data_IF_367478216517
#
_entry.id   IF_367478216517
#
_cell.length_a   1.000
_cell.length_b   1.000
_cell.length_c   1.000
_cell.angle_alpha   90.00
_cell.angle_beta   90.00
_cell.angle_gamma   90.00
#
_symmetry.space_group_name_H-M   'P 1'
#
loop_
_entity.id
_entity.type
_entity.pdbx_description
1 polymer ?
#
# COMPACT_ATOMS: atom_id res chain seq x y z
N UNK A 1 6.29 -11.65 7.75
CA UNK A 1 7.26 -11.66 6.68
C UNK A 1 8.29 -10.83 6.99
N UNK A 2 9.59 -11.61 6.95
CA UNK A 2 10.80 -11.23 6.81
C UNK A 2 11.63 -10.95 5.43
N UNK A 3 11.97 -9.71 5.18
CA UNK A 3 12.22 -9.64 3.41
C UNK A 3 13.36 -10.66 3.02
N UNK A 4 13.50 -10.90 2.11
CA UNK A 4 15.21 -11.56 1.73
C UNK A 4 16.00 -10.55 2.06
N UNK A 5 17.24 -11.49 2.04
CA UNK A 5 18.65 -10.75 2.54
C UNK A 5 18.77 -9.75 1.39
N UNK A 6 18.85 -10.25 0.11
CA UNK A 6 18.99 -10.08 -1.05
C UNK A 6 18.34 -10.21 -2.45
N UNK A 7 18.24 -9.06 -3.69
CA UNK A 7 17.04 -9.33 -4.45
C UNK A 7 17.98 -9.20 -6.17
N UNK A 8 18.14 -10.01 -6.93
CA UNK A 8 18.40 -9.94 -7.95
C UNK A 8 17.42 -9.52 -9.07
N UNK A 9 17.93 -8.17 -9.87
CA UNK A 9 16.85 -7.80 -10.48
C UNK A 9 17.76 -7.33 -11.72
N UNK A 10 17.09 -7.77 -13.06
CA UNK A 10 17.71 -7.64 -14.52
C UNK A 10 16.84 -7.45 -15.24
N UNK A 11 16.75 -6.94 -16.17
CA UNK A 11 16.04 -6.17 -17.58
C UNK A 11 15.93 -7.51 -18.61
N UNK A 12 14.85 -7.86 -18.90
CA UNK A 12 14.64 -9.00 -19.80
C UNK A 12 13.89 -8.13 -21.31
N UNK A 13 14.16 -9.20 -21.99
CA UNK A 13 13.80 -8.71 -23.50
C UNK A 13 13.45 -9.75 -24.50
N UNK A 14 11.47 -9.81 -24.80
CA UNK A 14 11.20 -11.00 -25.47
C UNK A 14 10.56 -10.75 -26.46
N UNK A 15 11.23 -11.23 -27.12
CA UNK A 15 10.50 -11.57 -28.60
C UNK A 15 8.64 -11.65 -28.19
N UNK A 16 7.93 -11.13 -29.58
CA UNK A 16 6.40 -10.58 -29.54
C UNK A 16 6.21 -12.53 -29.96
N UNK A 17 5.07 -12.59 -28.36
CA UNK A 17 4.69 -14.08 -28.83
C UNK A 17 5.61 -15.37 -28.50
N UNK A 18 7.05 -15.16 -28.07
CA UNK A 18 7.57 -16.35 -28.01
C UNK A 18 8.77 -16.27 -26.40
N UNK A 19 9.90 -16.84 -26.20
CA UNK A 19 10.07 -17.24 -25.11
C UNK A 19 11.69 -16.57 -25.14
N UNK A 20 12.62 -16.34 -23.72
CA UNK A 20 13.88 -16.16 -24.55
C UNK A 20 14.55 -16.97 -23.02
N UNK A 21 15.30 -17.31 -22.84
CA UNK A 21 15.88 -18.06 -21.49
C UNK A 21 17.32 -17.34 -21.04
N UNK A 22 17.11 -17.19 -19.65
CA UNK A 22 18.34 -16.62 -18.96
C UNK A 22 18.87 -17.92 -17.90
N UNK A 23 20.20 -17.59 -17.96
CA UNK A 23 20.99 -18.57 -16.77
C UNK A 23 21.78 -17.50 -15.79
N UNK A 24 21.39 -18.23 -14.56
CA UNK A 24 21.93 -17.23 -13.41
C UNK A 24 22.86 -18.07 -12.64
N UNK A 25 24.15 -17.67 -12.61
CA UNK A 25 25.42 -18.42 -12.10
C UNK A 25 25.85 -17.76 -11.12
N UNK A 26 26.16 -17.87 -9.45
CA UNK A 26 26.61 -17.43 -8.82
C UNK A 26 28.38 -18.05 -9.20
N UNK A 27 29.10 -16.82 -8.67
CA UNK A 27 30.69 -16.73 -9.29
C UNK A 27 30.72 -16.14 -7.64
N UNK A 28 32.44 -16.85 -7.53
CA UNK A 28 33.12 -16.36 -6.63
C UNK A 28 33.88 -14.80 -6.84
N UNK A 29 33.62 -14.90 -8.33
CA UNK A 29 34.37 -13.76 -8.91
C UNK A 29 33.74 -12.52 -8.30
N UNK A 30 34.25 -11.68 -7.41
CA UNK A 30 33.48 -10.11 -6.90
C UNK A 30 33.39 -8.95 -8.57
N UNK A 31 32.40 -9.12 -8.91
CA UNK A 31 31.96 -8.45 -10.15
C UNK A 31 31.37 -7.20 -9.41
N UNK A 32 32.23 -6.35 -9.45
CA UNK A 32 32.23 -4.77 -9.28
C UNK A 32 30.97 -4.17 -9.82
N UNK A 33 29.63 -4.44 -10.05
CA UNK A 33 28.88 -3.54 -10.37
C UNK A 33 28.94 -2.14 -10.04
N UNK A 34 29.56 -1.23 -10.89
CA UNK A 34 30.12 -0.05 -10.93
C UNK A 34 28.27 0.40 -11.03
N UNK A 35 27.24 0.63 -10.61
CA UNK A 35 26.26 1.91 -10.43
C UNK A 35 27.26 3.37 -10.80
N UNK A 36 27.08 3.04 -12.71
CA UNK A 36 27.28 4.79 -12.72
C UNK A 36 26.42 5.34 -12.16
N UNK A 37 26.28 6.07 -11.29
CA UNK A 37 25.51 6.97 -9.98
C UNK A 37 25.07 8.25 -10.99
N UNK A 38 24.91 8.47 -12.27
CA UNK A 38 24.59 9.29 -13.19
C UNK A 38 23.42 9.02 -13.50
N UNK A 39 22.23 9.86 -13.63
CA UNK A 39 20.50 10.17 -13.94
C UNK A 39 20.61 10.10 -15.67
N UNK A 40 21.67 9.33 -16.03
CA UNK A 40 21.62 8.97 -16.99
C UNK A 40 20.34 7.85 -17.58
N UNK A 41 19.18 8.24 -18.69
CA UNK A 41 18.17 7.33 -18.62
C UNK A 41 17.12 7.18 -17.44
N UNK A 42 17.17 7.92 -16.73
CA UNK A 42 15.94 8.31 -15.77
C UNK A 42 15.16 9.21 -16.17
N UNK A 43 14.10 8.24 -16.50
CA UNK A 43 12.72 9.42 -17.34
C UNK A 43 11.78 10.11 -16.01
N UNK A 44 11.75 9.17 -14.95
CA UNK A 44 10.66 9.13 -14.00
C UNK A 44 11.63 10.15 -12.61
N UNK A 45 11.49 10.58 -11.88
CA UNK A 45 11.97 10.61 -10.48
C UNK A 45 10.92 10.94 -9.15
N UNK A 46 11.06 10.34 -8.38
CA UNK A 46 10.13 10.46 -7.12
C UNK A 46 10.79 11.29 -6.32
N UNK A 47 10.06 12.13 -5.36
CA UNK A 47 10.66 12.71 -4.18
C UNK A 47 9.95 12.66 -3.29
N UNK A 48 10.47 12.24 -2.28
CA UNK A 48 10.16 11.55 -0.83
C UNK A 48 10.22 12.76 0.24
N UNK A 49 8.87 12.81 0.99
CA UNK A 49 9.49 13.62 1.97
C UNK A 49 9.93 12.73 3.38
N UNK A 50 11.09 14.10 4.34
CA UNK A 50 11.19 13.27 5.72
C UNK A 50 10.48 12.47 6.27
N UNK A 51 9.08 12.72 6.02
CA UNK A 51 8.14 11.97 7.03
C UNK A 51 7.81 10.29 6.34
N UNK A 52 8.93 9.64 4.77
CA UNK A 52 8.46 8.80 4.27
C UNK A 52 7.65 8.67 2.96
N UNK A 53 6.93 9.28 2.97
CA UNK A 53 5.69 9.46 1.75
C UNK A 53 5.68 9.99 0.66
N UNK A 54 5.59 9.45 -0.44
CA UNK A 54 5.94 10.24 -1.67
C UNK A 54 5.07 11.42 -1.14
N UNK A 55 5.87 12.72 -2.13
CA UNK A 55 5.08 13.86 -2.51
C UNK A 55 4.91 14.52 -4.44
N UNK A 56 5.82 13.49 -4.44
CA UNK A 56 5.80 14.51 -6.41
C UNK A 56 6.32 13.17 -7.23
N UNK A 57 5.83 13.40 -8.46
CA UNK A 57 6.67 12.56 -9.59
C UNK A 57 6.87 13.60 -10.73
N UNK A 58 8.43 13.51 -11.03
CA UNK A 58 8.95 14.56 -12.20
C UNK A 58 9.08 13.36 -13.40
N UNK A 59 8.54 13.94 -14.40
CA UNK A 59 8.75 13.87 -15.65
C UNK A 59 10.17 14.44 -15.88
N UNK A 60 11.35 13.71 -16.48
CA UNK A 60 12.98 14.54 -16.46
C UNK A 60 12.75 14.54 -18.20
N UNK A 61 12.10 13.77 -18.93
CA UNK A 61 11.86 13.94 -20.61
C UNK A 61 10.80 15.12 -20.79
N UNK A 62 10.00 15.48 -20.13
CA UNK A 62 8.94 16.56 -20.41
C UNK A 62 8.93 17.73 -19.25
N UNK A 63 9.88 17.62 -18.29
CA UNK A 63 10.02 18.53 -17.35
C UNK A 63 8.89 18.83 -16.42
N UNK A 64 7.98 17.72 -16.43
CA UNK A 64 6.67 18.23 -16.04
C UNK A 64 6.64 17.64 -14.53
N UNK A 65 5.63 18.45 -13.73
CA UNK A 65 6.09 17.51 -11.94
C UNK A 65 4.32 17.74 -11.67
N UNK A 66 4.42 16.20 -11.07
CA UNK A 66 2.62 15.88 -10.97
C UNK A 66 2.84 15.98 -8.92
N UNK A 67 2.22 16.50 -8.41
CA UNK A 67 1.85 16.90 -6.72
C UNK A 67 1.75 15.64 -6.58
N UNK A 68 1.79 14.52 -5.65
CA UNK A 68 1.77 13.01 -5.17
C UNK A 68 1.31 12.95 -3.50
N UNK A 69 -0.33 12.55 -3.39
CA UNK A 69 -0.27 12.19 -1.67
C UNK A 69 -1.23 10.77 -1.90
N UNK A 70 -0.47 10.12 -1.48
CA UNK A 70 -0.55 8.82 -1.05
C UNK A 70 -1.14 8.51 0.37
N UNK A 71 -2.53 7.74 0.71
CA UNK A 71 -2.61 7.54 2.13
C UNK A 71 -3.56 6.11 2.04
N UNK A 72 -3.40 5.55 3.31
CA UNK A 72 -4.29 4.29 3.75
C UNK A 72 -5.49 4.76 4.60
N UNK A 73 -6.65 3.94 4.30
CA UNK A 73 -7.76 4.34 5.30
C UNK A 73 -8.34 3.03 5.24
N UNK A 74 -9.22 2.96 6.41
CA UNK A 74 -10.13 1.68 6.85
C UNK A 74 -11.51 2.24 7.01
N UNK A 75 -12.70 1.60 7.08
CA UNK A 75 -13.79 1.72 8.01
C UNK A 75 -14.31 0.94 8.99
N UNK A 76 -14.92 1.17 10.10
CA UNK A 76 -15.55 0.25 11.03
C UNK A 76 -16.91 0.12 10.23
N UNK A 77 -17.12 -1.31 10.64
CA UNK A 77 -18.60 -1.82 10.66
C UNK A 77 -19.32 -1.30 11.50
N UNK A 78 -20.65 -1.29 10.77
CA UNK A 78 -21.78 -1.77 11.43
C UNK A 78 -22.24 -2.76 12.02
N UNK A 79 -22.18 -2.74 13.43
CA UNK A 79 -22.58 -4.43 14.06
C UNK A 79 -24.39 -4.06 14.22
N UNK A 80 -25.32 -4.89 13.36
CA UNK A 80 -25.97 -4.69 12.99
C UNK A 80 -26.75 -6.03 13.45
N UNK A 81 -28.14 -6.44 13.76
CA UNK A 81 -28.91 -7.51 13.68
C UNK A 81 -29.94 -8.25 12.33
N UNK A 82 -29.97 -7.21 11.80
CA UNK A 82 -30.31 -7.36 10.27
C UNK A 82 -31.73 -8.09 10.67
N UNK A 83 -32.94 -7.69 12.31
CA UNK A 83 -34.08 -7.13 12.02
C UNK A 83 -34.61 -6.30 11.43
N UNK A 84 -34.31 -5.26 11.42
CA UNK A 84 -34.39 -4.09 10.24
C UNK A 84 -33.56 -3.55 9.30
N UNK A 85 -34.18 -2.36 8.40
CA UNK A 85 -33.40 -1.94 7.65
C UNK A 85 -32.16 -1.11 8.59
N UNK A 86 -32.61 -0.26 9.79
CA UNK A 86 -32.09 0.98 10.41
C UNK A 86 -30.86 0.19 11.24
N UNK A 87 -31.06 -1.65 11.49
CA UNK A 87 -30.03 -2.17 11.85
C UNK A 87 -29.25 -3.39 10.86
N UNK A 88 -29.68 -3.11 10.52
CA UNK A 88 -28.77 -3.97 8.88
C UNK A 88 -27.03 -3.84 9.15
N UNK A 89 -26.33 -4.97 9.33
CA UNK A 89 -24.91 -5.32 9.70
C UNK A 89 -24.32 -5.34 8.11
N UNK A 90 -22.94 -4.61 8.11
CA UNK A 90 -22.08 -4.27 6.93
C UNK A 90 -22.37 -5.86 7.06
N UNK A 91 -21.66 -6.22 5.53
CA UNK A 91 -21.05 -7.74 5.17
C UNK A 91 -20.29 -7.54 3.96
N UNK A 92 -20.32 -8.91 2.92
CA UNK A 92 -20.02 -8.74 1.65
C UNK A 92 -20.60 -8.18 0.38
N UNK A 93 -21.82 -7.82 0.85
CA UNK A 93 -22.42 -6.90 -0.32
C UNK A 93 -22.98 -5.92 0.10
N UNK A 94 -22.93 -5.50 0.94
CA UNK A 94 -23.86 -4.08 1.99
C UNK A 94 -22.20 -3.27 2.83
N UNK A 95 -21.49 -2.98 2.05
CA UNK A 95 -21.15 -1.56 2.51
C UNK A 95 -22.15 -0.41 3.59
N UNK A 96 -22.43 -0.51 4.54
CA UNK A 96 -22.98 0.21 5.57
C UNK A 96 -21.60 0.15 7.43
N UNK A 97 -20.80 1.69 6.78
CA UNK A 97 -19.94 1.77 7.71
C UNK A 97 -20.60 2.27 9.42
N UNK A 98 -20.15 2.39 10.47
CA UNK A 98 -20.78 2.97 11.50
C UNK A 98 -20.70 4.25 11.72
N UNK A 99 -19.72 4.82 11.40
CA UNK A 99 -19.85 6.18 10.85
C UNK A 99 -19.56 6.52 9.37
N UNK A 100 -19.62 7.88 9.35
CA UNK A 100 -19.19 8.54 7.91
C UNK A 100 -18.14 8.54 7.63
N UNK A 101 -17.06 8.65 8.49
CA UNK A 101 -15.95 8.69 8.92
C UNK A 101 -14.73 7.75 8.55
N UNK A 102 -14.18 7.75 7.60
CA UNK A 102 -12.78 6.86 7.49
C UNK A 102 -11.50 7.14 8.47
N UNK A 103 -10.93 5.80 8.85
CA UNK A 103 -9.82 5.95 10.07
C UNK A 103 -8.29 5.91 9.22
N UNK A 104 -7.44 6.89 9.48
CA UNK A 104 -6.22 6.73 8.40
C UNK A 104 -5.29 6.21 9.09
N UNK A 105 -5.25 5.53 8.13
CA UNK A 105 -3.67 4.54 8.65
C UNK A 105 -2.02 5.54 8.49
N UNK A 106 -1.75 5.71 9.76
CA UNK A 106 -0.13 5.91 9.72
C UNK A 106 0.82 5.62 9.28
N UNK A 107 1.91 6.14 8.06
CA UNK A 107 3.43 5.33 8.13
C UNK A 107 4.01 5.57 9.48
N UNK A 108 4.52 4.04 9.51
CA UNK A 108 5.26 4.18 10.97
C UNK A 108 7.07 3.90 10.64
N UNK A 109 6.87 3.28 9.60
CA UNK A 109 8.62 2.99 8.97
C UNK A 109 8.53 3.24 7.68
N UNK A 110 9.75 3.60 7.06
CA UNK A 110 10.03 3.61 5.84
C UNK A 110 11.65 3.19 5.31
N UNK A 111 12.20 2.60 4.63
CA UNK A 111 13.32 2.28 4.03
C UNK A 111 13.45 2.67 2.57
N UNK A 112 14.53 2.73 2.01
CA UNK A 112 14.93 3.19 0.77
C UNK A 112 13.92 4.43 0.21
N UNK A 113 15.13 5.19 -0.67
CA UNK A 113 14.15 6.67 -1.17
C UNK A 113 14.75 7.09 -2.72
N UNK A 114 15.26 6.10 -3.22
CA UNK A 114 15.97 6.73 -4.59
C UNK A 114 15.30 5.63 -5.85
N UNK A 115 15.41 4.68 -5.79
CA UNK A 115 14.40 3.88 -6.55
C UNK A 115 13.36 3.30 -5.90
N UNK A 116 13.74 2.76 -4.75
CA UNK A 116 12.37 1.93 -4.33
C UNK A 116 12.28 2.72 -2.81
N UNK A 117 11.10 2.54 -2.70
CA UNK A 117 10.76 3.10 -0.87
C UNK A 117 9.84 1.91 -0.85
N UNK A 118 10.39 1.41 0.51
CA UNK A 118 9.34 0.65 1.01
C UNK A 118 8.83 1.33 2.67
N UNK A 119 7.33 1.35 2.97
CA UNK A 119 6.91 1.45 3.67
C UNK A 119 5.72 0.93 4.56
N UNK A 120 6.30 0.90 5.74
CA UNK A 120 5.35 -0.11 6.73
C UNK A 120 4.49 0.89 7.26
N UNK A 121 3.03 1.29 7.62
CA UNK A 121 1.74 1.55 8.02
C UNK A 121 1.60 1.09 9.40
N UNK A 122 1.46 -0.82 9.03
CA UNK A 122 1.12 -1.24 10.79
C UNK A 122 1.44 -2.80 10.61
N UNK A 123 0.80 -3.57 11.09
CA UNK A 123 1.90 -4.73 11.44
C UNK A 123 0.96 -5.67 9.70
N UNK A 124 -0.55 -5.33 9.61
CA UNK A 124 -1.07 -5.67 8.73
C UNK A 124 -0.88 -4.64 7.28
N UNK A 125 -0.58 -3.70 6.81
CA UNK A 125 -0.22 -2.84 5.81
C UNK A 125 1.13 -2.39 5.67
N UNK A 126 1.72 -2.58 4.88
CA UNK A 126 2.94 -2.62 3.70
C UNK A 126 2.73 -2.04 2.65
N UNK A 127 3.29 -1.03 1.87
CA UNK A 127 3.31 -0.57 0.83
C UNK A 127 5.23 -0.25 -0.17
N UNK A 128 5.11 -0.57 -0.85
CA UNK A 128 6.24 -0.22 -1.80
C UNK A 128 5.78 0.68 -2.82
N UNK A 129 6.93 1.41 -3.16
CA UNK A 129 6.87 2.05 -4.43
C UNK A 129 8.18 2.19 -5.47
N UNK A 130 8.06 2.12 -6.51
CA UNK A 130 9.05 1.47 -7.20
C UNK A 130 8.86 2.54 -8.48
N UNK A 131 10.16 3.09 -9.05
CA UNK A 131 10.63 4.13 -9.87
C UNK A 131 11.80 3.27 -10.58
N UNK A 132 11.54 2.77 -11.73
CA UNK A 132 12.69 2.29 -12.77
C UNK A 132 13.37 3.24 -13.35
N UNK A 133 14.63 2.88 -13.67
CA UNK A 133 15.34 3.94 -14.58
C UNK A 133 14.45 3.23 -16.25
N UNK A 134 14.90 4.21 -17.39
CA UNK A 134 13.90 4.41 -18.61
C UNK A 134 12.80 3.93 -19.26
N UNK A 135 12.19 4.24 -17.43
CA UNK A 135 10.57 4.26 -17.48
C UNK A 135 9.34 5.29 -16.82
N UNK A 136 8.68 5.36 -17.96
CA UNK A 136 7.93 6.66 -17.74
C UNK A 136 7.12 6.46 -16.42
N UNK A 137 6.86 5.34 -15.88
CA UNK A 137 5.95 5.02 -14.60
C UNK A 137 6.81 5.06 -13.60
N UNK A 138 6.11 4.77 -12.19
CA UNK A 138 6.05 4.63 -11.33
C UNK A 138 5.33 3.30 -10.60
N UNK A 139 5.58 2.20 -9.85
CA UNK A 139 4.53 1.34 -9.46
C UNK A 139 4.64 1.11 -8.44
N UNK A 140 3.08 1.10 -7.62
CA UNK A 140 2.87 1.11 -5.91
C UNK A 140 1.82 -0.60 -5.88
N UNK A 141 3.07 -1.15 -5.31
CA UNK A 141 2.69 -2.32 -4.58
C UNK A 141 2.31 -2.17 -3.15
N UNK A 142 1.16 -2.63 -3.20
CA UNK A 142 0.35 -3.12 -1.63
C UNK A 142 0.24 -4.41 -1.40
N UNK A 143 0.34 -4.51 0.11
CA UNK A 143 0.21 -6.05 1.06
C UNK A 143 -0.36 -5.08 2.29
N UNK A 144 -1.88 -6.12 2.29
CA UNK A 144 -2.68 -6.03 3.04
C UNK A 144 -2.98 -7.56 3.75
N UNK A 145 -2.97 -7.78 4.74
CA UNK A 145 -3.31 -8.87 5.84
C UNK A 145 -2.16 -9.28 6.49
N UNK A 146 -2.73 -10.25 7.52
CA UNK A 146 -3.93 -10.03 7.78
C UNK A 146 -4.66 -9.30 8.79
N UNK A 147 -5.94 -9.28 7.94
CA UNK A 147 -7.07 -7.72 8.76
C UNK A 147 -6.94 -8.06 10.08
N UNK A 148 -6.59 -7.72 10.96
CA UNK A 148 -7.44 -8.23 12.67
C UNK A 148 -8.46 -7.92 13.15
N UNK A 149 -9.06 -9.35 13.47
CA UNK A 149 -10.34 -8.98 14.38
C UNK A 149 -10.42 -8.34 15.34
N UNK A 150 -9.75 -7.65 15.93
CA UNK A 150 -9.97 -6.19 16.89
C UNK A 150 -9.00 -5.49 16.35
N UNK A 151 -8.88 -4.17 15.96
CA UNK A 151 -7.99 -3.24 15.91
C UNK A 151 -8.23 -2.42 17.31
N UNK A 152 -6.60 -2.37 17.49
CA UNK A 152 -6.67 -1.32 18.42
C UNK A 152 -7.56 -0.04 18.55
N UNK A 153 -8.05 0.29 19.57
CA UNK A 153 -8.87 1.37 19.67
C UNK A 153 -8.29 2.45 19.58
N UNK A 154 -8.93 3.99 19.14
CA UNK A 154 -8.25 5.44 19.29
C UNK A 154 -8.16 5.56 20.70
N UNK A 155 -6.89 6.35 21.16
CA UNK A 155 -6.46 6.62 22.51
C UNK A 155 -8.26 6.79 23.00
N UNK A 156 -8.85 7.37 22.28
CA UNK A 156 -9.69 8.75 23.05
C UNK A 156 -10.87 7.29 23.64
N UNK A 157 -10.84 6.30 23.65
CA UNK A 157 -12.01 5.31 23.91
C UNK A 157 -11.70 4.02 24.97
N UNK A 158 -10.25 4.09 25.09
CA UNK A 158 -10.07 3.30 26.19
C UNK A 158 -10.04 2.65 27.75
N UNK A 159 -11.19 3.97 27.69
CA UNK A 159 -11.30 3.47 29.27
C UNK A 159 -13.24 3.30 29.19
N UNK A 160 -14.24 2.76 27.93
CA UNK A 160 -15.13 2.61 28.25
C UNK A 160 -14.88 0.56 28.34
N UNK A 161 -15.60 0.42 29.48
CA UNK A 161 -15.81 -0.93 29.75
C UNK A 161 -16.85 -1.46 28.96
N UNK A 162 -16.74 -2.49 27.98
CA UNK A 162 -17.50 -3.15 27.00
C UNK A 162 -17.55 -4.41 27.61
N UNK A 163 -18.97 -4.38 28.09
CA UNK A 163 -19.61 -5.77 28.62
C UNK A 163 -19.76 -6.90 27.68
N UNK A 164 -18.75 -8.12 28.08
CA UNK A 164 -19.47 -8.79 27.12
C UNK A 164 -21.11 -9.54 27.02
N UNK A 165 -21.83 -9.72 26.10
CA UNK A 165 -23.12 -10.04 25.85
C UNK A 165 -23.18 -11.91 25.63
N UNK A 166 -24.06 -12.47 26.46
CA UNK A 166 -24.43 -13.97 26.64
C UNK A 166 -24.67 -14.08 25.48
N UNK A 167 -24.36 -15.05 25.00
CA UNK A 167 -24.41 -15.82 24.05
C UNK A 167 -25.86 -17.45 24.20
N UNK A 168 -26.93 -17.18 23.25
CA UNK A 168 -27.75 -18.30 23.23
C UNK A 168 -28.40 -18.74 21.92
N UNK A 169 -27.67 -19.26 20.93
CA UNK A 169 -27.71 -20.77 19.80
C UNK A 169 -26.42 -19.93 18.83
N UNK A 170 -25.87 -21.26 18.73
CA UNK A 170 -24.73 -21.81 18.49
C UNK A 170 -24.37 -21.15 16.76
N UNK A 171 -23.43 -20.68 16.64
CA UNK A 171 -22.02 -20.62 15.97
C UNK A 171 -21.14 -19.75 16.59
N UNK A 172 -20.30 -20.35 17.21
CA UNK A 172 -18.85 -19.14 17.55
C UNK A 172 -19.39 -18.07 17.62
N UNK A 173 -18.84 -17.21 18.43
CA UNK A 173 -18.13 -15.89 19.34
C UNK A 173 -18.05 -14.81 18.09
N UNK A 174 -19.05 -13.93 18.01
CA UNK A 174 -18.83 -12.07 17.82
C UNK A 174 -19.16 -11.56 18.43
N UNK A 175 -18.12 -10.97 18.84
CA UNK A 175 -18.44 -9.17 18.23
C UNK A 175 -16.97 -9.08 17.80
N UNK A 176 -16.57 -9.22 16.41
CA UNK A 176 -15.37 -8.95 15.57
C UNK A 176 -15.31 -7.00 14.91
N UNK A 177 -14.55 -6.69 15.87
CA UNK A 177 -14.58 -5.22 15.04
C UNK A 177 -13.87 -5.07 13.74
N UNK A 178 -14.16 -5.29 12.96
CA UNK A 178 -13.25 -5.79 11.84
C UNK A 178 -13.42 -4.14 11.14
N UNK A 179 -12.22 -4.20 10.40
CA UNK A 179 -12.32 -3.65 9.27
C UNK A 179 -12.24 -4.18 8.37
N UNK A 180 -12.92 -3.88 6.99
CA UNK A 180 -13.74 -4.54 5.69
C UNK A 180 -12.55 -3.82 4.33
N UNK A 181 -12.88 -2.95 4.65
CA UNK A 181 -12.88 -1.68 3.50
C UNK A 181 -11.34 -1.07 3.36
N UNK A 182 -10.48 -1.33 3.02
CA UNK A 182 -9.83 -0.18 3.02
C UNK A 182 -9.29 0.54 1.48
N UNK A 183 -9.44 1.95 1.57
CA UNK A 183 -9.34 2.96 0.77
C UNK A 183 -7.85 3.25 0.46
N UNK A 184 -7.14 3.19 -0.74
CA UNK A 184 -5.97 3.48 -1.19
C UNK A 184 -6.20 4.97 -1.93
N UNK A 185 -5.98 5.97 -1.49
CA UNK A 185 -6.10 7.25 -2.53
C UNK A 185 -4.81 7.35 -3.05
N UNK A 186 -4.39 7.72 -4.40
CA UNK A 186 -4.24 8.63 -4.96
C UNK A 186 -4.19 10.17 -5.49
N UNK A 187 -3.62 10.82 -4.99
CA UNK A 187 -4.40 12.24 -5.61
C UNK A 187 -3.34 13.10 -6.02
N UNK A 188 -3.58 14.00 -7.23
CA UNK A 188 -2.78 14.60 -7.69
C UNK A 188 -3.91 16.06 -8.45
N UNK A 189 -3.45 16.92 -7.79
CA UNK A 189 -4.47 18.32 -8.67
C UNK A 189 -4.24 17.63 -10.06
N UNK A 190 -5.28 17.97 -10.53
CA UNK A 190 -5.65 17.82 -12.13
C UNK A 190 -4.07 18.14 -12.95
N UNK A 191 -3.22 17.28 -13.72
CA UNK A 191 -2.15 17.80 -14.44
C UNK A 191 -2.96 16.95 -15.61
N UNK A 192 -3.44 17.48 -16.89
CA UNK A 192 -3.65 17.25 -18.27
C UNK A 192 -2.90 16.47 -18.94
N UNK A 193 -2.58 14.99 -18.96
CA UNK A 193 -1.64 14.42 -19.75
C UNK A 193 -2.17 14.50 -20.67
N UNK A 194 -2.61 15.65 -21.42
CA UNK A 194 -2.35 14.94 -23.24
C UNK A 194 -1.48 14.26 -23.40
N UNK A 195 -1.66 13.27 -24.18
CA UNK A 195 -1.01 12.21 -24.62
C UNK A 195 -1.15 13.26 -26.43
N UNK A 196 -0.22 13.46 -26.72
CA UNK A 196 -0.28 13.70 -28.36
C UNK A 196 0.74 12.56 -28.99
#
# INVERSE_FOLDING_TARGET
MQPSLNELVFSASLPPLGFATYFVQLDDTVLRWTWETRNKGLILRGKFAENGYIKQLTNLVTNMTAPLTQNFYYYELFVGDNLSPDNQYSGTYIFRPKTDTDIKIKLTKFEGIFKEARQVFNSWVTHVVRVYMDEAYAEFEWTIGPIPKRLPLPASEHNRELGTPVSSLGSENLPVWTAEFLRFTLESPRINFKLE
#
